data_IF_369521890574
#
_entry.id   IF_369521890574
#
_cell.length_a   1.000
_cell.length_b   1.000
_cell.length_c   1.000
_cell.angle_alpha   90.00
_cell.angle_beta   90.00
_cell.angle_gamma   90.00
#
_symmetry.space_group_name_H-M   'P 1'
#
loop_
_entity.id
_entity.type
_entity.pdbx_description
1 polymer ?
#
# COMPACT_ATOMS: atom_id res chain seq x y z
N UNK A 1 7.26 -20.50 -7.51
CA UNK A 1 6.64 -19.46 -7.31
C UNK A 1 6.96 -18.75 -8.55
N UNK A 2 6.20 -17.98 -8.38
CA UNK A 2 5.63 -16.23 -9.94
C UNK A 2 7.07 -15.59 -9.66
N UNK A 3 7.49 -15.33 -10.70
CA UNK A 3 8.99 -14.33 -10.81
C UNK A 3 8.19 -12.90 -10.14
N UNK A 4 8.73 -12.19 -9.66
CA UNK A 4 8.10 -10.30 -8.84
C UNK A 4 8.71 -10.08 -10.01
N UNK A 5 7.73 -8.90 -10.92
CA UNK A 5 8.21 -7.56 -11.82
C UNK A 5 8.34 -6.89 -11.09
N UNK A 6 8.22 -6.53 -10.13
CA UNK A 6 7.88 -5.06 -9.30
C UNK A 6 8.58 -5.00 -8.57
N UNK A 7 9.49 -3.94 -7.80
CA UNK A 7 9.90 -3.65 -6.45
C UNK A 7 8.69 -3.15 -5.93
N UNK A 8 8.93 -2.48 -4.73
CA UNK A 8 7.73 -1.38 -3.55
C UNK A 8 8.38 -0.37 -3.10
N UNK A 9 7.75 1.03 -3.27
CA UNK A 9 7.94 2.06 -2.83
C UNK A 9 6.45 2.01 -1.72
N UNK A 10 7.21 2.74 -0.14
CA UNK A 10 6.21 2.97 0.47
C UNK A 10 5.85 4.41 0.67
N UNK A 11 4.56 4.67 1.19
CA UNK A 11 3.74 6.04 1.15
C UNK A 11 3.31 5.75 2.86
N UNK A 12 4.57 5.86 4.30
CA UNK A 12 3.82 5.68 5.21
C UNK A 12 2.89 7.28 5.81
N UNK A 13 2.03 6.82 6.47
CA UNK A 13 0.98 7.71 7.32
C UNK A 13 0.55 8.82 6.65
N UNK A 14 0.34 8.57 4.64
CA UNK A 14 -0.40 9.41 4.36
C UNK A 14 -1.51 9.68 5.30
N UNK A 15 -1.90 11.43 5.84
CA UNK A 15 -3.38 11.32 6.21
C UNK A 15 -4.49 11.82 5.58
N UNK A 16 -5.57 10.67 5.41
CA UNK A 16 -6.58 10.56 4.29
C UNK A 16 -7.66 11.69 5.16
N UNK A 17 -8.00 12.78 4.60
CA UNK A 17 -9.14 13.05 4.97
C UNK A 17 -10.39 13.09 5.05
N UNK A 18 -11.44 12.39 5.99
CA UNK A 18 -12.71 12.45 6.14
C UNK A 18 -13.81 13.31 5.84
N UNK A 19 -15.06 13.10 5.69
CA UNK A 19 -16.24 13.90 5.68
C UNK A 19 -16.89 14.58 6.66
N UNK A 20 -16.17 14.29 7.99
CA UNK A 20 -16.36 15.09 8.82
C UNK A 20 -15.15 16.19 9.24
N UNK A 21 -13.73 16.01 8.38
CA UNK A 21 -12.82 16.52 9.13
C UNK A 21 -11.69 15.88 9.64
N UNK A 22 -12.12 14.53 10.08
CA UNK A 22 -10.92 13.33 10.62
C UNK A 22 -9.86 12.82 9.92
N UNK A 23 -8.77 13.01 10.10
CA UNK A 23 -7.66 12.14 9.19
C UNK A 23 -6.70 11.03 9.20
N UNK A 24 -7.86 10.10 8.68
CA UNK A 24 -7.22 8.35 9.06
C UNK A 24 -6.01 8.62 8.28
N UNK A 25 -4.78 7.55 9.33
CA UNK A 25 -3.20 7.26 9.00
C UNK A 25 -3.87 6.45 8.13
N UNK A 26 -2.63 6.10 6.68
CA UNK A 26 -3.12 5.48 5.87
C UNK A 26 -1.24 5.09 5.21
N UNK A 27 -0.95 3.71 4.90
CA UNK A 27 -0.04 3.51 4.34
C UNK A 27 -0.11 2.91 2.98
N UNK A 28 0.80 3.72 2.10
CA UNK A 28 0.23 3.06 0.45
C UNK A 28 1.90 2.34 -0.10
N UNK A 29 1.18 1.45 -0.58
CA UNK A 29 2.13 0.28 -0.88
C UNK A 29 1.87 0.37 -2.42
N UNK A 30 3.11 1.05 -3.38
CA UNK A 30 2.81 1.33 -4.95
C UNK A 30 4.42 0.51 -5.58
N UNK A 31 3.83 -0.21 -6.75
CA UNK A 31 4.81 -1.04 -7.46
C UNK A 31 5.66 0.00 -8.62
N UNK A 32 7.22 -0.12 -8.13
CA UNK A 32 8.19 0.53 -8.52
C UNK A 32 9.24 -0.70 -9.44
N UNK A 33 10.71 0.45 -9.93
CA UNK A 33 11.00 -0.15 -10.57
C UNK A 33 12.31 0.72 -10.48
N UNK A 34 13.32 0.18 -10.47
CA UNK A 34 14.93 1.10 -10.30
C UNK A 34 14.25 2.46 -8.88
N UNK A 35 13.89 1.61 -8.25
CA UNK A 35 13.58 2.55 -7.02
C UNK A 35 12.53 3.33 -7.30
N UNK A 36 11.87 3.81 -7.94
CA UNK A 36 10.92 4.53 -8.79
C UNK A 36 9.48 4.02 -8.56
N UNK A 37 8.14 4.78 -8.70
CA UNK A 37 6.55 4.53 -8.25
C UNK A 37 6.66 4.29 -9.82
N UNK A 38 6.35 3.23 -10.38
CA UNK A 38 5.89 3.09 -11.97
C UNK A 38 4.78 3.68 -12.38
N UNK A 39 4.76 4.80 -13.18
CA UNK A 39 3.69 5.07 -14.23
C UNK A 39 2.60 4.52 -14.26
N UNK A 40 1.52 5.07 -13.85
CA UNK A 40 0.50 4.57 -14.65
C UNK A 40 -1.01 4.11 -13.80
N UNK A 41 -1.48 3.32 -14.59
CA UNK A 41 -3.05 2.84 -13.23
C UNK A 41 -3.00 1.53 -13.33
N UNK A 42 -3.04 1.30 -11.76
CA UNK A 42 -2.70 -0.32 -11.27
C UNK A 42 -4.07 -0.26 -10.56
N UNK A 43 -4.64 -1.80 -10.54
CA UNK A 43 -5.88 -2.47 -9.64
C UNK A 43 -5.48 -2.28 -7.78
N UNK A 44 -5.82 -1.32 -7.23
CA UNK A 44 -6.08 -1.54 -5.75
C UNK A 44 -6.30 -2.73 -5.41
N UNK A 45 -5.91 -2.27 -3.61
CA UNK A 45 -6.70 -3.78 -2.99
C UNK A 45 -6.46 -2.50 -1.48
N UNK A 46 -7.96 -2.09 -0.94
CA UNK A 46 -7.52 -1.38 0.09
C UNK A 46 -8.36 -3.27 1.63
N UNK A 47 -7.15 -2.56 2.79
CA UNK A 47 -7.32 -3.09 3.97
C UNK A 47 -7.65 -1.92 5.08
N UNK A 48 -8.70 -1.91 5.53
CA UNK A 48 -9.09 -0.93 6.84
C UNK A 48 -8.79 -1.89 8.01
N UNK A 49 -8.09 -1.64 8.98
CA UNK A 49 -8.06 -2.15 10.19
C UNK A 49 -8.22 -1.86 11.51
N UNK A 50 -9.18 -1.90 12.22
CA UNK A 50 -9.03 -1.08 13.58
C UNK A 50 -7.44 -1.64 14.76
N UNK A 51 -6.69 -2.66 13.85
CA UNK A 51 -5.55 -3.34 14.89
C UNK A 51 -4.44 -2.89 13.92
N UNK A 52 -3.87 -1.74 14.86
CA UNK A 52 -2.71 -1.17 14.35
C UNK A 52 -1.87 -1.66 12.79
N UNK A 53 -2.06 -0.79 11.67
CA UNK A 53 -1.66 -1.26 10.14
C UNK A 53 -0.03 -1.51 10.03
N UNK A 54 0.37 -1.57 11.45
CA UNK A 54 1.60 -1.79 11.73
C UNK A 54 2.05 -3.17 11.90
N UNK A 55 0.79 -4.11 12.36
CA UNK A 55 1.31 -5.59 13.15
C UNK A 55 1.61 -6.37 11.47
N UNK A 56 2.65 -7.23 12.31
CA UNK A 56 2.45 -7.98 11.27
C UNK A 56 1.81 -8.74 10.78
N UNK A 57 2.03 -9.03 9.43
CA UNK A 57 1.16 -9.69 8.01
C UNK A 57 0.98 -8.48 7.00
N UNK A 58 0.09 -7.50 7.58
CA UNK A 58 0.02 -6.40 6.67
C UNK A 58 0.83 -6.08 5.76
N UNK A 59 2.36 -5.78 6.11
CA UNK A 59 3.02 -5.08 5.38
C UNK A 59 3.74 -6.45 4.11
N UNK A 60 4.13 -7.74 4.73
CA UNK A 60 4.06 -8.77 4.05
C UNK A 60 3.13 -9.00 2.84
N UNK A 61 1.90 -8.97 3.35
CA UNK A 61 0.43 -9.09 2.37
C UNK A 61 0.91 -8.07 1.24
N UNK A 62 0.73 -6.98 1.71
CA UNK A 62 0.68 -5.43 0.93
C UNK A 62 1.97 -5.43 -0.37
N UNK A 63 3.28 -5.90 0.39
CA UNK A 63 4.48 -5.81 -0.59
C UNK A 63 4.42 -7.06 -1.46
N UNK A 64 3.64 -8.06 -0.77
CA UNK A 64 3.45 -9.48 -1.70
C UNK A 64 2.68 -9.18 -2.90
N UNK A 65 1.51 -8.20 -2.57
CA UNK A 65 0.78 -7.82 -3.78
C UNK A 65 1.44 -6.80 -5.11
N UNK A 66 1.98 -5.71 -3.99
CA UNK A 66 2.54 -4.80 -4.91
C UNK A 66 3.24 -5.01 -6.06
N UNK A 67 4.32 -6.10 -5.26
CA UNK A 67 5.26 -7.07 -6.43
C UNK A 67 4.62 -7.61 -7.67
N UNK A 68 3.11 -7.94 -7.88
CA UNK A 68 2.44 -8.17 -8.64
C UNK A 68 1.62 -7.43 -9.62
N UNK A 69 1.77 -5.65 -9.18
CA UNK A 69 1.51 -4.75 -9.58
C UNK A 69 0.17 -4.12 -9.15
N UNK A 70 -0.47 -4.36 -7.86
CA UNK A 70 -1.29 -3.68 -7.38
C UNK A 70 -0.39 -2.86 -6.53
N UNK A 71 -1.47 -1.62 -6.46
CA UNK A 71 -1.66 -0.61 -4.80
C UNK A 71 -1.72 -1.39 -3.92
N UNK A 72 -1.15 -1.54 -3.45
CA UNK A 72 -1.93 -1.95 -1.53
C UNK A 72 -2.51 -0.70 -0.54
N UNK A 73 -3.33 -0.54 0.04
CA UNK A 73 -3.45 0.49 1.02
C UNK A 73 -3.82 -0.55 2.44
N UNK A 74 -3.08 0.31 3.05
CA UNK A 74 -3.75 -0.46 4.40
C UNK A 74 -4.29 1.03 5.55
N UNK A 75 -4.87 1.16 6.11
CA UNK A 75 -5.48 2.28 6.93
C UNK A 75 -5.99 1.78 8.64
N UNK A 76 -5.84 2.68 9.21
CA UNK A 76 -6.18 2.37 10.70
C UNK A 76 -7.79 2.98 10.83
#
# INVERSE_FOLDING_TARGET
MSESEYDVIIVKDFMVPMRDGVRLATDIYIPAKDGKAVEGKFPAILERTPYNKEMMGFADKAIYFSKKGYVFVVQD
#
